data_IF_465003751162
#
_entry.id   IF_465003751162
#
_cell.length_a   1.000
_cell.length_b   1.000
_cell.length_c   1.000
_cell.angle_alpha   90.00
_cell.angle_beta   90.00
_cell.angle_gamma   90.00
#
_symmetry.space_group_name_H-M   'P 1'
#
loop_
_entity.id
_entity.type
_entity.pdbx_description
1 polymer ?
#
# COMPACT_ATOMS: atom_id res chain seq x y z
N UNK A 1 14.73 -28.88 3.88
CA UNK A 1 15.17 -27.34 3.12
C UNK A 1 13.74 -26.50 3.26
N UNK A 2 12.63 -26.61 3.41
CA UNK A 2 11.14 -25.56 3.79
C UNK A 2 10.90 -26.22 5.14
N UNK A 3 11.31 -26.20 5.82
CA UNK A 3 10.69 -26.47 7.43
C UNK A 3 12.03 -25.65 8.11
N UNK A 4 13.01 -24.87 7.65
CA UNK A 4 13.50 -23.91 8.86
C UNK A 4 13.72 -22.60 8.45
N UNK A 5 12.99 -21.94 6.88
CA UNK A 5 12.31 -20.79 7.05
C UNK A 5 11.28 -20.09 7.60
N UNK A 6 10.35 -21.49 8.35
CA UNK A 6 9.37 -20.46 9.19
C UNK A 6 9.53 -20.19 10.13
N UNK A 7 10.91 -20.62 10.48
CA UNK A 7 10.97 -20.93 12.68
C UNK A 7 12.03 -19.79 13.41
N UNK A 8 12.73 -18.13 11.89
CA UNK A 8 13.32 -17.53 12.15
C UNK A 8 12.87 -16.43 12.06
N UNK A 9 11.84 -16.38 11.54
CA UNK A 9 10.94 -14.83 10.92
C UNK A 9 10.08 -14.84 12.17
N UNK A 10 9.39 -16.15 12.93
CA UNK A 10 8.59 -15.68 13.61
C UNK A 10 8.89 -14.90 15.39
N UNK A 11 10.29 -14.75 15.83
CA UNK A 11 10.71 -14.28 16.68
C UNK A 11 10.89 -13.29 16.65
N UNK A 12 10.86 -12.38 15.62
CA UNK A 12 11.38 -10.67 15.70
C UNK A 12 10.99 -10.09 15.52
N UNK A 13 9.56 -10.58 14.22
CA UNK A 13 8.40 -9.88 13.79
C UNK A 13 7.63 -10.39 14.59
N UNK A 14 7.70 -11.92 15.54
CA UNK A 14 6.41 -12.28 16.02
C UNK A 14 6.26 -11.51 16.94
N UNK A 15 7.78 -10.80 17.83
CA UNK A 15 7.46 -9.97 18.93
C UNK A 15 6.95 -8.30 18.90
N UNK A 16 7.48 -7.71 17.65
CA UNK A 16 6.50 -6.49 17.35
C UNK A 16 5.27 -6.47 16.76
N UNK A 17 4.99 -7.59 16.07
CA UNK A 17 3.56 -7.79 15.62
C UNK A 17 2.60 -8.26 16.90
N UNK A 18 3.25 -8.86 18.00
CA UNK A 18 2.55 -9.54 19.24
C UNK A 18 2.33 -8.29 20.39
N UNK A 19 3.42 -7.22 20.11
CA UNK A 19 3.30 -5.90 20.92
C UNK A 19 2.14 -5.12 19.87
N UNK A 20 2.78 -4.82 18.72
CA UNK A 20 1.75 -3.97 17.42
C UNK A 20 -0.38 -5.24 17.94
N UNK A 21 -0.23 -6.15 18.24
CA UNK A 21 -1.67 -7.03 18.01
C UNK A 21 -2.32 -6.78 19.14
N UNK A 22 -1.24 -6.64 20.49
CA UNK A 22 -1.84 -6.40 21.61
C UNK A 22 -2.17 -4.90 21.92
N UNK A 23 -1.56 -3.95 21.67
CA UNK A 23 -1.55 -2.63 21.17
C UNK A 23 -2.69 -2.24 20.58
N UNK A 24 -2.77 -2.90 19.24
CA UNK A 24 -4.54 -2.99 18.32
C UNK A 24 -5.38 -3.08 19.37
N UNK A 25 -5.61 -4.53 19.85
CA UNK A 25 -6.57 -4.72 20.77
C UNK A 25 -6.85 -3.51 21.75
N UNK A 26 -5.92 -3.38 22.52
CA UNK A 26 -6.11 -1.80 23.55
C UNK A 26 -6.56 -1.12 22.59
N UNK A 27 -5.51 -0.76 21.53
CA UNK A 27 -6.26 0.78 20.68
C UNK A 27 -7.55 0.54 20.29
N UNK A 28 -7.95 -0.37 20.00
CA UNK A 28 -9.09 -1.28 19.15
C UNK A 28 -10.36 -0.37 20.46
N UNK A 29 -10.34 -0.32 21.56
CA UNK A 29 -11.70 0.91 22.48
C UNK A 29 -10.91 2.12 22.59
N UNK A 30 -9.83 2.55 21.76
CA UNK A 30 -9.79 3.83 21.99
C UNK A 30 -10.09 3.98 20.17
N UNK A 31 -10.18 3.66 19.50
CA UNK A 31 -11.17 3.76 17.97
C UNK A 31 -11.93 4.37 18.22
N UNK A 32 -13.00 2.84 19.02
CA UNK A 32 -14.38 2.90 18.97
C UNK A 32 -14.94 4.31 19.95
N UNK A 33 -13.54 5.32 20.71
CA UNK A 33 -13.68 6.42 21.79
C UNK A 33 -13.83 7.49 20.48
N UNK A 34 -12.19 7.19 19.83
CA UNK A 34 -12.56 8.23 18.70
C UNK A 34 -13.66 8.33 17.57
N UNK A 35 -14.30 7.13 17.07
CA UNK A 35 -15.78 7.20 16.58
C UNK A 35 -16.61 8.22 17.25
N UNK A 36 -16.96 7.66 18.70
CA UNK A 36 -17.52 8.18 19.31
C UNK A 36 -17.44 9.96 19.25
N UNK A 37 -15.96 10.26 19.48
CA UNK A 37 -15.76 11.47 19.40
C UNK A 37 -15.88 12.03 18.31
N UNK A 38 -15.87 11.28 16.90
CA UNK A 38 -15.98 11.78 15.75
C UNK A 38 -17.71 11.90 15.31
N UNK A 39 -18.46 11.35 16.00
CA UNK A 39 -19.79 11.93 16.28
C UNK A 39 -20.37 12.87 16.96
N UNK A 40 -19.83 13.29 18.00
CA UNK A 40 -19.89 14.54 18.64
C UNK A 40 -18.87 15.77 17.81
N UNK A 41 -17.89 15.19 17.09
CA UNK A 41 -17.59 16.85 16.20
C UNK A 41 -17.89 16.46 14.71
N UNK A 42 -19.70 15.96 14.53
CA UNK A 42 -19.89 16.20 13.39
C UNK A 42 -20.47 17.15 13.19
N UNK A 43 -20.61 17.63 14.05
CA UNK A 43 -21.77 19.01 14.42
C UNK A 43 -20.67 20.22 14.04
N UNK A 44 -19.64 20.36 13.70
CA UNK A 44 -18.83 21.36 13.11
C UNK A 44 -18.34 21.45 11.66
N UNK A 45 -18.44 20.37 10.75
CA UNK A 45 -17.81 20.40 9.61
C UNK A 45 -19.46 19.97 9.04
N UNK A 46 -19.97 20.98 8.29
CA UNK A 46 -20.73 20.99 6.81
C UNK A 46 -19.84 21.00 5.70
N UNK A 47 -19.03 20.19 5.50
CA UNK A 47 -18.17 19.89 4.18
C UNK A 47 -18.37 18.27 3.69
N UNK A 48 -20.00 17.74 3.13
CA UNK A 48 -20.41 17.36 2.12
C UNK A 48 -19.12 15.49 1.91
N UNK A 49 -19.49 15.08 3.17
CA UNK A 49 -19.50 13.18 3.38
C UNK A 49 -19.63 12.92 1.69
N UNK A 50 -19.79 12.83 0.85
CA UNK A 50 -20.33 12.39 -0.32
C UNK A 50 -19.44 10.78 0.34
N UNK A 51 -20.66 9.93 0.49
CA UNK A 51 -20.12 8.08 0.49
C UNK A 51 -19.00 7.81 -0.13
N UNK A 52 -17.31 8.04 0.16
CA UNK A 52 -16.32 7.35 -0.54
C UNK A 52 -16.59 5.72 -0.79
N UNK A 53 -17.53 4.84 -1.43
CA UNK A 53 -17.37 3.53 -1.31
C UNK A 53 -16.53 3.06 -0.70
N UNK A 54 -15.80 2.19 -0.22
CA UNK A 54 -14.83 1.04 -0.28
C UNK A 54 -13.65 0.61 -1.46
N UNK A 55 -12.64 1.14 -2.12
CA UNK A 55 -11.86 0.60 -3.12
C UNK A 55 -12.41 -0.39 -3.74
N UNK A 56 -13.01 0.09 -4.76
CA UNK A 56 -13.81 -1.23 -6.08
C UNK A 56 -12.83 -1.55 -6.82
N UNK A 57 -11.19 -1.47 -6.66
CA UNK A 57 -10.57 -2.21 -7.06
C UNK A 57 -8.81 -1.90 -6.46
N UNK A 58 -8.24 -3.16 -6.90
CA UNK A 58 -6.32 -2.91 -6.09
C UNK A 58 -5.71 -1.62 -6.40
N UNK A 59 -5.72 -1.04 -7.63
CA UNK A 59 -4.85 -0.50 -7.65
C UNK A 59 -5.62 1.25 -6.97
N UNK A 60 -4.26 2.10 -6.95
CA UNK A 60 -4.75 3.19 -6.14
C UNK A 60 -4.93 4.49 -7.27
N UNK A 61 -4.24 4.03 -7.67
CA UNK A 61 -4.93 5.47 -9.47
C UNK A 61 -6.47 5.07 -9.66
N UNK A 62 -7.21 6.31 -9.58
CA UNK A 62 -8.49 6.19 -10.12
C UNK A 62 -8.34 7.08 -11.05
N UNK A 63 -9.09 6.43 -11.90
CA UNK A 63 -9.42 7.51 -12.89
C UNK A 63 -10.93 8.14 -13.36
N UNK A 64 -11.14 8.84 -13.83
CA UNK A 64 -12.55 9.51 -13.78
C UNK A 64 -12.97 9.44 -14.87
N UNK A 65 -14.07 8.28 -15.00
CA UNK A 65 -15.00 8.40 -16.25
C UNK A 65 -15.41 9.44 -16.87
N UNK A 66 -15.64 10.33 -16.02
CA UNK A 66 -16.46 11.99 -16.40
C UNK A 66 -15.95 12.79 -17.00
N UNK A 67 -14.92 13.00 -15.95
CA UNK A 67 -14.19 14.24 -16.27
C UNK A 67 -12.36 13.88 -16.92
N UNK A 68 -12.27 12.91 -16.68
CA UNK A 68 -10.66 12.47 -17.07
C UNK A 68 -10.00 12.98 -16.55
N UNK A 69 -10.14 12.92 -15.27
CA UNK A 69 -8.92 13.17 -14.20
C UNK A 69 -8.74 11.85 -13.49
N UNK A 70 -7.45 12.00 -13.05
CA UNK A 70 -6.50 10.49 -12.43
C UNK A 70 -6.65 11.01 -11.19
N UNK A 71 -6.71 10.73 -10.41
CA UNK A 71 -6.73 10.95 -8.49
C UNK A 71 -5.92 9.61 -7.89
N UNK A 72 -5.23 9.84 -6.52
CA UNK A 72 -4.55 9.12 -6.23
C UNK A 72 -6.23 8.84 -4.84
N UNK A 73 -6.38 7.58 -4.59
CA UNK A 73 -7.17 7.14 -3.42
C UNK A 73 -7.40 7.52 -1.74
N UNK A 74 -5.73 7.60 -2.03
CA UNK A 74 -5.06 7.44 -0.15
C UNK A 74 -5.54 9.09 0.09
N UNK A 75 -4.42 10.16 -0.98
CA UNK A 75 -4.82 11.15 -0.76
C UNK A 75 -5.71 12.56 -1.34
N UNK A 76 -6.15 11.78 -2.03
CA UNK A 76 -7.04 12.58 -2.83
C UNK A 76 -6.46 13.63 -3.99
N UNK A 77 -5.11 13.47 -4.08
CA UNK A 77 -4.33 14.81 -4.49
C UNK A 77 -4.09 13.86 -6.53
N UNK A 78 -3.68 15.01 -7.25
CA UNK A 78 -3.44 14.72 -8.88
C UNK A 78 -2.60 13.52 -8.51
N UNK A 79 -2.84 12.72 -9.79
CA UNK A 79 -1.98 11.39 -9.96
C UNK A 79 -0.56 11.64 -10.77
N UNK A 80 -0.61 12.63 -11.44
CA UNK A 80 0.39 13.28 -11.86
C UNK A 80 1.88 13.57 -11.60
N UNK A 81 1.25 14.50 -9.76
CA UNK A 81 2.91 14.17 -8.85
C UNK A 81 3.34 13.12 -8.32
N UNK A 82 1.97 12.07 -8.29
CA UNK A 82 2.73 10.57 -8.01
C UNK A 82 3.91 10.13 -8.61
N UNK A 83 4.97 9.94 -7.71
CA UNK A 83 6.23 9.35 -8.16
C UNK A 83 7.26 10.49 -9.08
N UNK A 84 6.99 11.58 -8.24
CA UNK A 84 7.98 12.58 -8.82
C UNK A 84 8.49 12.89 -7.28
N UNK A 85 9.93 13.14 -7.38
CA UNK A 85 10.95 13.34 -5.42
C UNK A 85 10.25 14.39 -4.51
N UNK A 86 9.23 15.28 -5.49
CA UNK A 86 8.25 16.18 -4.59
C UNK A 86 7.17 15.80 -3.94
N UNK A 87 6.67 14.81 -4.24
CA UNK A 87 5.28 14.02 -3.86
C UNK A 87 5.37 13.19 -2.54
N UNK A 88 4.87 14.06 -1.75
CA UNK A 88 4.53 12.77 -0.15
C UNK A 88 3.93 12.47 0.13
N UNK A 89 2.84 11.53 -0.70
CA UNK A 89 1.58 11.08 -0.08
C UNK A 89 2.29 9.37 0.45
N UNK A 90 3.36 9.06 0.68
CA UNK A 90 3.80 8.14 1.83
C UNK A 90 4.86 8.81 2.61
N UNK A 91 4.94 9.90 2.84
CA UNK A 91 5.71 10.36 4.22
C UNK A 91 4.76 11.27 5.22
N UNK A 92 5.24 10.69 6.24
CA UNK A 92 4.28 11.72 7.40
C UNK A 92 5.39 13.16 8.11
N UNK A 93 4.49 14.21 7.56
CA UNK A 93 5.42 15.56 8.30
C UNK A 93 5.18 16.04 9.29
N UNK A 94 5.82 15.41 10.38
CA UNK A 94 5.88 15.85 11.98
C UNK A 94 6.28 17.84 12.04
N UNK A 95 5.61 18.07 12.43
CA UNK A 95 5.41 19.42 13.23
C UNK A 95 6.55 19.64 13.99
N UNK A 96 7.78 20.06 13.71
CA UNK A 96 8.96 20.42 14.72
C UNK A 96 8.93 21.32 15.72
N UNK A 97 8.09 21.70 15.87
CA UNK A 97 7.70 22.58 17.18
C UNK A 97 6.67 21.78 18.06
N UNK A 98 6.29 20.16 17.94
CA UNK A 98 5.09 20.43 18.80
C UNK A 98 5.45 19.28 20.47
N UNK A 99 6.84 19.24 20.75
CA UNK A 99 7.49 19.17 21.68
C UNK A 99 7.14 20.48 22.82
N UNK A 100 7.23 21.77 22.14
CA UNK A 100 6.87 22.65 22.74
C UNK A 100 5.62 23.44 23.04
N UNK A 101 4.78 22.78 22.32
CA UNK A 101 3.24 22.84 22.52
C UNK A 101 2.66 22.14 23.65
N UNK A 102 1.52 22.51 24.16
CA UNK A 102 0.48 21.49 25.13
C UNK A 102 0.63 20.37 25.14
N UNK A 103 0.76 19.27 25.84
CA UNK A 103 0.28 18.33 26.20
C UNK A 103 -0.41 17.82 25.48
N UNK A 104 -2.04 18.75 25.22
CA UNK A 104 -3.28 17.96 24.57
C UNK A 104 -2.79 18.23 22.80
N UNK A 105 -2.17 19.30 22.43
CA UNK A 105 -1.29 19.27 21.13
C UNK A 105 -0.73 18.10 20.83
N UNK A 106 0.35 17.56 21.99
CA UNK A 106 1.25 16.51 21.59
C UNK A 106 0.59 15.33 21.07
N UNK A 107 -0.64 15.20 22.13
CA UNK A 107 -1.70 13.82 21.91
C UNK A 107 -2.79 13.98 20.82
N UNK A 108 -3.30 15.24 20.40
CA UNK A 108 -3.53 15.37 18.98
C UNK A 108 -2.28 14.89 17.64
N UNK A 109 -1.32 15.39 17.99
CA UNK A 109 -0.40 15.36 16.97
C UNK A 109 0.76 13.96 16.86
N UNK A 110 0.26 13.00 17.85
CA UNK A 110 0.96 11.11 18.02
C UNK A 110 -0.51 10.75 17.79
N UNK A 111 -1.63 11.00 17.42
CA UNK A 111 -2.70 10.18 17.00
C UNK A 111 -2.89 10.49 15.13
N UNK A 112 -2.47 11.67 15.05
CA UNK A 112 -2.47 12.18 13.52
C UNK A 112 -1.43 11.14 12.83
N UNK A 113 -0.45 10.91 13.51
CA UNK A 113 0.35 10.24 13.06
C UNK A 113 0.27 8.54 12.97
N UNK A 114 -0.24 7.96 14.16
CA UNK A 114 -1.25 6.80 13.87
C UNK A 114 -1.78 6.30 13.13
N UNK A 115 -2.89 7.50 13.04
CA UNK A 115 -3.99 7.44 11.90
C UNK A 115 -3.48 7.05 10.50
N UNK A 116 -2.17 8.17 10.18
CA UNK A 116 -1.43 8.04 9.13
C UNK A 116 -1.38 6.81 8.13
N UNK A 117 -0.75 6.40 9.31
CA UNK A 117 0.12 4.88 8.89
C UNK A 117 -0.47 4.01 8.89
N UNK A 118 -1.75 4.09 10.03
CA UNK A 118 -2.24 2.64 9.79
C UNK A 118 -3.57 2.66 8.48
N UNK A 119 -4.18 3.90 8.06
CA UNK A 119 -4.15 3.99 7.18
C UNK A 119 -3.84 3.68 5.88
N UNK A 120 -3.00 3.74 5.49
CA UNK A 120 -2.05 3.38 4.36
C UNK A 120 -1.78 1.30 4.84
N UNK A 121 -1.40 1.12 5.85
CA UNK A 121 -1.44 -0.20 6.14
C UNK A 121 -2.75 -0.90 5.60
N UNK A 122 -3.82 -0.32 6.13
CA UNK A 122 -5.43 -0.73 6.07
C UNK A 122 -5.53 -0.79 4.74
N UNK A 123 -5.44 0.15 3.89
CA UNK A 123 -5.72 0.35 2.33
C UNK A 123 -4.91 -0.64 1.70
N UNK A 124 -3.73 -1.27 1.93
CA UNK A 124 -2.60 -1.89 1.43
C UNK A 124 -3.31 -3.38 1.51
N UNK A 125 -3.72 -3.58 2.61
CA UNK A 125 -4.56 -4.67 3.22
C UNK A 125 -5.48 -5.30 2.73
N UNK A 126 -6.67 -4.15 2.31
CA UNK A 126 -7.91 -4.32 1.61
C UNK A 126 -7.44 -4.37 -0.03
N UNK A 127 -6.56 -3.73 -0.94
CA UNK A 127 -5.83 -4.18 -1.40
C UNK A 127 -5.65 -5.63 -2.16
N UNK A 128 -4.90 -5.83 -1.09
CA UNK A 128 -4.19 -7.63 -1.35
C UNK A 128 -5.38 -8.51 -0.98
N UNK A 129 -6.54 -7.88 -0.60
CA UNK A 129 -7.81 -9.33 -0.97
C UNK A 129 -8.77 -9.04 -1.92
N UNK A 130 -8.53 -7.81 -3.14
CA UNK A 130 -9.06 -7.60 -3.86
C UNK A 130 -7.61 -8.25 -5.30
N UNK A 131 -6.59 -8.41 -4.58
CA UNK A 131 -6.05 -9.08 -5.92
C UNK A 131 -6.33 -10.35 -5.96
N UNK A 132 -6.86 -11.51 -5.01
CA UNK A 132 -7.67 -12.62 -5.05
C UNK A 132 -8.36 -12.47 -6.18
N UNK A 133 -9.42 -11.54 -6.06
CA UNK A 133 -10.35 -11.13 -7.26
C UNK A 133 -9.90 -11.12 -8.79
N UNK A 134 -9.04 -10.03 -8.63
CA UNK A 134 -8.24 -10.01 -9.85
C UNK A 134 -7.18 -11.43 -10.26
N UNK A 135 -6.78 -11.80 -9.93
CA UNK A 135 -6.19 -13.08 -10.17
C UNK A 135 -7.31 -14.16 -10.63
N UNK A 136 -8.31 -14.29 -9.97
CA UNK A 136 -9.54 -15.15 -10.84
C UNK A 136 -10.09 -14.16 -12.07
N UNK A 137 -10.04 -12.83 -11.91
CA UNK A 137 -10.44 -12.81 -13.74
C UNK A 137 -9.10 -12.40 -14.64
N UNK A 138 -8.28 -12.54 -14.25
CA UNK A 138 -6.86 -13.25 -15.02
C UNK A 138 -7.00 -14.24 -15.63
N UNK A 139 -7.04 -15.42 -15.00
CA UNK A 139 -7.79 -16.70 -14.95
C UNK A 139 -8.43 -16.92 -15.95
N UNK A 140 -9.94 -16.08 -15.85
CA UNK A 140 -10.79 -16.25 -17.04
C UNK A 140 -10.44 -15.30 -18.52
N UNK A 141 -9.82 -13.96 -18.05
CA UNK A 141 -9.50 -13.18 -19.38
C UNK A 141 -8.26 -14.47 -20.26
N UNK A 142 -7.53 -14.97 -19.64
CA UNK A 142 -6.59 -15.79 -20.41
C UNK A 142 -7.30 -16.66 -21.02
N UNK A 143 -8.13 -17.68 -20.41
CA UNK A 143 -9.39 -18.39 -21.03
C UNK A 143 -10.06 -18.44 -21.82
N UNK A 144 -10.27 -16.71 -22.12
CA UNK A 144 -11.05 -16.63 -23.20
C UNK A 144 -10.38 -15.82 -23.87
N UNK A 145 -8.99 -15.72 -23.94
CA UNK A 145 -8.21 -15.04 -24.82
C UNK A 145 -7.42 -16.81 -25.89
N UNK A 146 -7.49 -17.67 -25.06
CA UNK A 146 -7.03 -19.01 -25.73
C UNK A 146 -8.38 -19.35 -26.35
N UNK A 147 -9.29 -19.41 -26.10
CA UNK A 147 -10.59 -20.08 -26.54
C UNK A 147 -10.91 -19.10 -28.03
N UNK A 148 -10.70 -17.94 -28.05
CA UNK A 148 -10.62 -17.06 -28.89
C UNK A 148 -9.20 -16.96 -30.15
N UNK A 149 -8.38 -18.13 -29.45
CA UNK A 149 -7.19 -18.32 -30.74
C UNK A 149 -6.60 -17.41 -30.60
N UNK A 150 -6.32 -16.23 -29.33
CA UNK A 150 -5.62 -14.97 -29.43
C UNK A 150 -3.85 -15.43 -28.46
N UNK A 151 -3.55 -16.51 -28.89
CA UNK A 151 -2.57 -17.25 -28.40
C UNK A 151 -2.57 -18.74 -27.60
N UNK A 152 -1.76 -18.85 -27.31
CA UNK A 152 -1.71 -20.09 -26.11
C UNK A 152 -1.57 -19.81 -24.51
N UNK A 153 -2.12 -21.20 -23.89
CA UNK A 153 -2.15 -21.18 -22.36
C UNK A 153 -0.41 -20.57 -22.01
N UNK A 154 0.33 -20.99 -22.90
CA UNK A 154 2.22 -20.68 -21.86
C UNK A 154 2.43 -19.23 -22.61
N UNK A 155 1.46 -18.83 -23.86
CA UNK A 155 1.95 -17.39 -24.02
C UNK A 155 1.41 -16.25 -22.95
N UNK A 156 0.33 -16.63 -22.20
CA UNK A 156 -0.02 -15.52 -20.87
C UNK A 156 0.40 -15.71 -19.79
N UNK A 157 1.22 -17.02 -19.78
CA UNK A 157 1.34 -17.37 -18.31
C UNK A 157 2.11 -15.93 -17.47
N UNK A 158 2.76 -15.49 -18.08
CA UNK A 158 3.42 -14.40 -17.65
C UNK A 158 2.07 -13.40 -16.84
N UNK A 159 0.94 -13.27 -17.48
CA UNK A 159 0.29 -12.96 -16.50
C UNK A 159 0.25 -13.20 -15.17
N UNK A 160 0.26 -14.38 -15.03
CA UNK A 160 -0.27 -15.23 -13.61
C UNK A 160 1.16 -15.15 -12.87
N UNK A 161 2.15 -14.98 -13.46
CA UNK A 161 3.39 -14.87 -12.46
C UNK A 161 3.71 -13.14 -11.84
N UNK A 162 3.16 -12.58 -13.23
CA UNK A 162 3.26 -10.83 -12.61
C UNK A 162 2.27 -10.63 -11.50
N UNK A 163 1.02 -11.23 -11.75
CA UNK A 163 0.32 -11.21 -10.57
C UNK A 163 0.59 -11.52 -9.28
N UNK A 164 1.12 -12.73 -9.36
CA UNK A 164 1.73 -13.47 -8.00
C UNK A 164 2.55 -12.73 -7.40
N UNK A 165 3.91 -11.47 -8.27
CA UNK A 165 4.69 -10.83 -7.72
C UNK A 165 3.84 -9.85 -7.53
N UNK A 166 2.99 -9.34 -7.79
CA UNK A 166 1.92 -8.02 -7.58
C UNK A 166 1.54 -8.26 -5.76
N UNK A 167 1.13 -9.16 -5.59
CA UNK A 167 1.14 -9.89 -4.48
C UNK A 167 2.01 -9.42 -3.46
N UNK A 168 3.02 -9.95 -3.80
CA UNK A 168 4.18 -9.93 -2.98
C UNK A 168 4.87 -8.74 -2.56
N UNK A 169 4.50 -7.93 -3.86
CA UNK A 169 5.40 -6.13 -3.35
C UNK A 169 4.28 -6.08 -2.73
N UNK A 170 3.14 -5.76 -2.72
CA UNK A 170 2.23 -5.02 -1.93
C UNK A 170 2.31 -5.49 -0.78
N UNK A 171 2.28 -7.26 -0.54
CA UNK A 171 2.31 -7.26 1.03
C UNK A 171 3.62 -6.97 1.74
N UNK A 172 4.71 -6.83 0.86
CA UNK A 172 5.91 -6.21 1.43
C UNK A 172 5.81 -4.44 1.98
N UNK A 173 5.06 -3.87 0.82
CA UNK A 173 4.23 -2.46 1.25
C UNK A 173 3.54 -2.05 2.13
N UNK A 174 2.88 -3.08 2.32
CA UNK A 174 1.53 -2.92 3.61
C UNK A 174 2.94 -2.76 4.73
N UNK A 175 3.93 -4.02 5.27
CA UNK A 175 4.14 -4.13 6.30
C UNK A 175 5.70 -2.98 6.65
N UNK A 176 6.07 -2.26 5.43
CA UNK A 176 6.75 -1.28 5.26
C UNK A 176 5.67 -0.08 6.15
N UNK A 177 4.89 0.08 6.11
CA UNK A 177 4.20 1.38 7.17
C UNK A 177 4.25 1.29 8.66
N UNK A 178 3.66 0.19 9.24
CA UNK A 178 3.77 0.22 10.28
C UNK A 178 5.51 -0.06 11.08
N UNK A 179 6.74 -0.85 10.02
CA UNK A 179 7.78 -0.32 10.41
C UNK A 179 8.20 1.30 10.51
N UNK A 180 8.29 1.61 9.24
CA UNK A 180 8.22 3.69 9.27
C UNK A 180 8.30 3.97 10.55
N UNK A 181 6.58 3.49 11.08
CA UNK A 181 6.06 4.35 12.12
C UNK A 181 6.97 4.13 13.62
N UNK A 182 7.51 3.76 13.74
CA UNK A 182 8.81 3.03 14.66
C UNK A 182 9.94 3.70 14.49
N UNK A 183 10.06 3.97 13.41
CA UNK A 183 11.91 4.11 12.75
C UNK A 183 11.83 5.91 13.49
N UNK A 184 12.91 5.74 14.31
CA UNK A 184 13.45 7.49 14.73
C UNK A 184 13.97 8.16 13.54
N UNK A 185 13.52 9.76 13.77
CA UNK A 185 14.04 10.47 12.39
C UNK A 185 15.06 10.60 12.38
N UNK A 186 15.62 10.35 11.24
CA UNK A 186 16.89 10.83 10.68
C UNK A 186 17.42 10.32 8.94
N UNK A 187 18.19 10.87 8.61
CA UNK A 187 18.57 10.21 7.69
C UNK A 187 18.49 8.77 7.04
N UNK A 188 18.62 8.01 8.08
CA UNK A 188 18.28 6.46 7.76
C UNK A 188 16.39 6.10 7.39
N UNK A 189 15.86 7.26 7.83
CA UNK A 189 14.17 7.17 7.90
C UNK A 189 14.01 7.83 6.70
N UNK A 190 14.52 8.80 6.42
CA UNK A 190 14.95 9.65 5.13
C UNK A 190 14.78 8.29 3.82
N UNK A 191 15.74 7.76 3.86
CA UNK A 191 16.26 7.22 2.45
C UNK A 191 15.16 5.44 2.87
N UNK A 192 15.02 5.64 3.90
CA UNK A 192 13.68 4.15 3.74
C UNK A 192 12.60 4.98 3.18
N UNK A 193 11.74 5.84 3.83
CA UNK A 193 10.33 6.59 3.09
C UNK A 193 10.75 6.63 1.65
N UNK A 194 12.25 7.07 0.99
CA UNK A 194 11.96 7.33 -0.14
C UNK A 194 12.26 6.23 -1.11
N UNK A 195 12.89 4.85 -0.12
CA UNK A 195 12.64 3.67 -1.03
C UNK A 195 11.48 3.03 -1.16
N UNK A 196 10.76 3.08 -0.37
CA UNK A 196 9.36 2.80 0.50
C UNK A 196 8.12 3.32 -0.81
N UNK A 197 8.20 4.70 -1.10
CA UNK A 197 7.43 5.84 -2.42
C UNK A 197 8.19 5.08 -3.61
N UNK A 198 9.18 4.34 -3.74
CA UNK A 198 9.66 4.08 -5.25
C UNK A 198 8.71 2.99 -5.18
N UNK A 199 9.45 2.11 -4.47
CA UNK A 199 8.41 0.50 -4.11
C UNK A 199 6.65 1.04 -4.31
N UNK A 200 6.40 1.72 -3.66
CA UNK A 200 5.01 2.00 -3.87
C UNK A 200 4.42 2.51 -5.23
N UNK A 201 5.17 3.76 -5.68
CA UNK A 201 5.07 3.94 -7.38
C UNK A 201 4.67 2.88 -8.45
N UNK A 202 6.08 1.67 -8.18
CA UNK A 202 5.95 0.50 -9.25
C UNK A 202 4.64 -0.43 -8.75
N UNK A 203 4.47 -0.56 -7.54
CA UNK A 203 3.22 -1.44 -7.30
C UNK A 203 2.54 -1.06 -7.98
N UNK A 204 1.72 0.28 -7.63
CA UNK A 204 0.86 1.35 -8.64
C UNK A 204 0.58 0.84 -9.78
N UNK A 205 1.57 1.33 -10.63
CA UNK A 205 1.85 1.38 -11.80
C UNK A 205 1.45 -0.19 -12.40
N UNK A 206 2.16 -1.42 -11.91
CA UNK A 206 2.41 -2.51 -11.90
C UNK A 206 0.70 -3.55 -11.94
N UNK A 207 0.22 -2.98 -11.13
CA UNK A 207 -1.05 -3.44 -10.84
C UNK A 207 -2.12 -2.62 -11.68
N UNK A 208 -2.10 -1.49 -12.17
CA UNK A 208 -2.64 -0.83 -13.38
C UNK A 208 -2.21 -1.37 -14.67
N UNK A 209 -1.26 -1.63 -15.12
CA UNK A 209 -0.61 -2.20 -16.20
C UNK A 209 -1.27 -4.10 -16.31
N UNK A 210 -1.01 -4.44 -15.20
CA UNK A 210 -2.00 -6.06 -15.09
C UNK A 210 -3.52 -6.55 -15.54
N UNK A 211 -4.17 -4.97 -15.16
CA UNK A 211 -5.25 -4.95 -15.69
C UNK A 211 -5.67 -4.61 -16.95
N UNK A 212 -4.74 -4.19 -17.66
CA UNK A 212 -4.95 -3.84 -19.09
C UNK A 212 -4.07 -4.57 -19.75
N UNK A 213 -3.35 -5.61 -19.58
CA UNK A 213 -2.37 -6.27 -20.24
C UNK A 213 -3.31 -7.14 -21.51
N UNK A 214 -2.13 -6.92 -22.81
CA UNK A 214 -2.26 -7.39 -23.84
C UNK A 214 -1.44 -8.62 -24.37
N UNK A 215 -1.12 -9.43 -25.17
CA UNK A 215 -0.36 -10.07 -25.82
C UNK A 215 1.13 -9.63 -25.99
N UNK A 216 0.64 -8.30 -26.69
CA UNK A 216 1.67 -7.46 -27.20
C UNK A 216 2.41 -6.44 -25.87
N UNK A 217 2.28 -6.74 -25.05
CA UNK A 217 2.37 -6.11 -23.80
C UNK A 217 3.40 -7.07 -22.95
N UNK A 218 3.70 -8.12 -23.34
CA UNK A 218 4.69 -8.99 -22.39
C UNK A 218 6.13 -8.54 -22.05
N UNK A 219 7.07 -8.28 -22.74
CA UNK A 219 8.53 -7.23 -22.73
C UNK A 219 8.24 -6.43 -21.85
N UNK A 220 6.86 -5.83 -22.12
CA UNK A 220 6.88 -4.22 -20.61
C UNK A 220 6.67 -4.50 -19.72
N UNK A 221 5.87 -6.16 -19.52
CA UNK A 221 5.55 -6.31 -18.39
C UNK A 221 6.47 -6.94 -17.58
N UNK A 222 7.15 -7.81 -18.02
CA UNK A 222 8.33 -8.98 -17.70
C UNK A 222 9.44 -7.72 -17.57
N UNK A 223 9.78 -6.67 -17.83
CA UNK A 223 10.41 -5.40 -17.58
C UNK A 223 10.03 -4.69 -16.00
N UNK A 224 8.28 -4.42 -16.02
CA UNK A 224 7.86 -3.99 -14.74
C UNK A 224 7.92 -5.00 -13.98
N UNK A 225 8.12 -6.53 -14.04
CA UNK A 225 7.83 -7.38 -13.05
C UNK A 225 10.00 -7.26 -12.03
N UNK A 226 10.59 -7.19 -13.32
CA UNK A 226 12.21 -7.15 -13.16
C UNK A 226 12.40 -5.78 -12.14
N UNK A 227 11.58 -4.75 -12.61
CA UNK A 227 12.09 -3.79 -11.62
C UNK A 227 11.09 -3.38 -10.21
N UNK A 228 9.90 -4.00 -9.96
CA UNK A 228 9.38 -4.31 -8.70
C UNK A 228 9.88 -5.21 -8.03
N UNK A 229 10.76 -6.21 -8.29
CA UNK A 229 10.92 -7.31 -7.54
C UNK A 229 12.56 -6.99 -6.98
N UNK A 230 12.92 -5.99 -8.21
CA UNK A 230 14.89 -5.61 -7.83
C UNK A 230 14.20 -4.59 -6.74
N UNK A 231 13.22 -3.50 -6.48
CA UNK A 231 12.94 -2.67 -5.70
C UNK A 231 12.78 -3.04 -4.36
N UNK A 232 11.62 -4.34 -4.59
CA UNK A 232 11.19 -4.79 -3.43
C UNK A 232 12.56 -4.99 -2.49
N UNK A 233 13.68 -6.04 -3.30
CA UNK A 233 14.27 -6.43 -2.50
C UNK A 233 15.53 -6.11 -1.79
N UNK A 234 15.66 -4.80 -2.63
CA UNK A 234 16.71 -3.78 -2.13
C UNK A 234 16.13 -2.73 -1.14
N UNK A 235 15.30 -2.81 -0.96
CA UNK A 235 14.38 -1.98 0.31
C UNK A 235 14.50 -3.30 2.02
N UNK A 236 14.51 -4.69 1.28
CA UNK A 236 14.31 -6.17 2.28
C UNK A 236 15.62 -5.69 2.83
N UNK A 237 16.61 -6.35 1.72
CA UNK A 237 17.86 -6.18 2.03
C UNK A 237 18.67 -4.63 2.93
N UNK A 238 18.34 -3.93 2.55
CA UNK A 238 18.53 -2.59 2.69
C UNK A 238 17.85 -2.50 4.49
N UNK A 239 16.97 -2.82 5.11
CA UNK A 239 16.33 -2.84 6.27
C UNK A 239 16.06 -3.60 7.02
N UNK A 240 15.61 -4.28 6.57
CA UNK A 240 15.19 -5.66 7.21
C UNK A 240 15.35 -7.19 7.31
N UNK A 241 17.04 -7.18 7.05
CA UNK A 241 18.02 -8.11 7.05
C UNK A 241 17.64 -9.87 6.66
N UNK A 242 17.37 -9.58 5.32
CA UNK A 242 16.80 -11.03 4.59
C UNK A 242 18.12 -11.21 3.78
#
# INVERSE_FOLDING_TARGET
MLRLMGFLNAKYLGHYVREAQHSIETQQVYLYEVQRSRETLGEISNLDQRSVESPTAPSQKVDCSRCKHDFCWMCLGDWKTHGSEYYECSRYKENPNIANESAHAQAREALKKYLFYFERWDNHAKSLKLEEQTLTSIKSRIQDKVMNNSGTWIDWQYLLDAATLLKKCRYTLQYTYPYAYYMDKGARKELFEYQQAQLGAEVENFSWKIERAEITDRGDLENQMDVAEKRRLTLLKDFLEI
#
